data_IF_659965031342
#
_entry.id   IF_659965031342
#
_cell.length_a   1.000
_cell.length_b   1.000
_cell.length_c   1.000
_cell.angle_alpha   90.00
_cell.angle_beta   90.00
_cell.angle_gamma   90.00
#
_symmetry.space_group_name_H-M   'P 1'
#
loop_
_entity.id
_entity.type
_entity.pdbx_description
1 polymer ?
#
# COMPACT_ATOMS: atom_id res chain seq x y z
N UNK A 1 -12.24 26.05 4.14
CA UNK A 1 -10.76 26.22 4.73
C UNK A 1 -10.93 27.91 4.70
N UNK A 2 -11.48 28.75 5.48
CA UNK A 2 -11.17 30.07 5.48
C UNK A 2 -9.51 30.59 5.76
N UNK A 3 -9.71 31.57 5.29
CA UNK A 3 -8.22 32.47 6.33
C UNK A 3 -8.18 32.64 7.20
N UNK A 4 -7.43 32.59 7.78
CA UNK A 4 -7.24 32.76 9.17
C UNK A 4 -7.25 34.31 9.28
N UNK A 5 -8.26 34.69 10.49
CA UNK A 5 -8.46 36.29 10.53
C UNK A 5 -7.04 37.32 10.85
N UNK A 6 -6.44 38.38 10.10
CA UNK A 6 -5.46 39.12 10.43
C UNK A 6 -5.35 39.26 11.97
N UNK A 7 -6.45 39.75 12.52
CA UNK A 7 -6.44 40.16 14.05
C UNK A 7 -5.81 38.73 14.37
N UNK A 8 -6.32 37.70 14.51
CA UNK A 8 -5.84 36.81 15.40
C UNK A 8 -4.44 36.08 15.42
N UNK A 9 -4.44 36.07 14.12
CA UNK A 9 -2.98 36.03 13.60
C UNK A 9 -1.80 36.98 14.27
N UNK A 10 -2.39 38.17 13.76
CA UNK A 10 -1.60 38.90 15.12
C UNK A 10 -1.23 38.76 16.38
N UNK A 11 -2.42 38.38 17.01
CA UNK A 11 -2.69 38.00 18.51
C UNK A 11 -1.64 36.95 19.13
N UNK A 12 -1.70 35.67 18.15
CA UNK A 12 -1.03 34.61 18.40
C UNK A 12 0.68 35.07 18.33
N UNK A 13 0.76 35.83 17.25
CA UNK A 13 2.58 36.66 17.28
C UNK A 13 3.05 37.23 18.02
N UNK A 14 2.04 37.91 18.83
CA UNK A 14 2.36 38.87 20.00
C UNK A 14 2.13 38.09 21.15
N UNK A 15 1.50 37.00 21.39
CA UNK A 15 1.83 36.09 22.54
C UNK A 15 2.93 34.66 22.63
N UNK A 16 3.06 34.62 21.17
CA UNK A 16 4.38 33.80 20.99
C UNK A 16 5.66 34.18 21.13
N UNK A 17 5.61 35.80 20.20
CA UNK A 17 6.82 36.81 20.85
C UNK A 17 7.18 37.05 22.70
N UNK A 18 5.84 37.55 23.17
CA UNK A 18 6.12 37.13 24.63
C UNK A 18 6.60 36.18 25.60
N UNK A 19 6.22 34.49 24.68
CA UNK A 19 7.16 33.50 25.31
C UNK A 19 8.13 33.27 24.57
N UNK A 20 8.92 34.05 24.22
CA UNK A 20 10.35 34.01 23.68
C UNK A 20 10.08 32.55 22.66
N UNK A 21 9.06 32.67 21.52
CA UNK A 21 8.80 31.98 20.24
C UNK A 21 8.86 32.76 19.32
N UNK A 22 9.44 32.60 17.97
CA UNK A 22 9.53 32.71 16.60
C UNK A 22 8.07 31.95 16.36
N UNK A 23 7.13 32.41 16.07
CA UNK A 23 5.84 32.34 15.16
C UNK A 23 5.68 32.91 14.06
N UNK A 24 5.76 32.14 12.71
CA UNK A 24 5.69 32.31 11.11
C UNK A 24 3.89 32.28 10.91
N UNK A 25 3.23 33.19 10.69
CA UNK A 25 1.88 33.49 10.78
C UNK A 25 1.75 32.26 9.41
N UNK A 26 0.53 31.99 9.33
CA UNK A 26 -0.21 30.93 8.48
C UNK A 26 -0.36 31.93 7.13
N UNK A 27 0.34 31.40 6.00
CA UNK A 27 0.35 32.30 4.89
C UNK A 27 0.03 31.52 3.69
N UNK A 28 -0.22 32.51 2.24
CA UNK A 28 -0.85 32.06 1.41
C UNK A 28 -0.10 30.49 0.71
N UNK A 29 1.33 30.22 1.27
CA UNK A 29 2.48 29.27 0.78
C UNK A 29 1.97 28.24 1.45
N UNK A 30 1.31 28.30 2.89
CA UNK A 30 0.74 26.96 3.26
C UNK A 30 -0.49 26.30 2.77
N UNK A 31 -1.85 27.25 2.72
CA UNK A 31 -2.75 27.19 1.86
C UNK A 31 -2.31 26.30 -0.06
N UNK A 32 -1.38 26.66 -0.17
CA UNK A 32 -0.68 25.98 -1.35
C UNK A 32 -0.83 24.92 -1.55
N UNK A 33 0.12 24.45 -0.57
CA UNK A 33 0.58 23.24 -0.44
C UNK A 33 -0.82 22.17 0.39
N UNK A 34 -1.50 22.74 0.88
CA UNK A 34 -2.99 21.67 1.36
C UNK A 34 -3.82 21.45 -0.12
N UNK A 35 -3.74 22.84 -1.08
CA UNK A 35 -4.44 22.29 -2.40
C UNK A 35 -3.90 21.60 -3.19
N UNK A 36 -2.06 21.61 -3.19
CA UNK A 36 -2.03 21.30 -4.10
C UNK A 36 -2.06 19.51 -3.63
N UNK A 37 -1.71 19.09 -2.56
CA UNK A 37 -1.49 18.02 -2.25
C UNK A 37 -3.09 17.23 -2.25
N UNK A 38 -3.89 18.27 -1.96
CA UNK A 38 -5.36 17.82 -1.74
C UNK A 38 -5.80 17.02 -3.22
N UNK A 39 -5.29 17.95 -4.73
CA UNK A 39 -5.56 17.79 -5.87
C UNK A 39 -4.72 16.00 -6.04
N UNK A 40 -3.70 16.17 -5.58
CA UNK A 40 -2.50 14.93 -5.93
C UNK A 40 -3.72 13.62 -5.15
N UNK A 41 -3.70 13.71 -4.28
CA UNK A 41 -4.69 12.98 -3.33
C UNK A 41 -6.19 12.57 -4.18
N UNK A 42 -6.51 13.75 -5.13
CA UNK A 42 -7.92 13.42 -5.71
C UNK A 42 -7.60 12.81 -6.76
N UNK A 43 -6.35 12.62 -7.41
CA UNK A 43 -5.90 11.65 -8.78
C UNK A 43 -5.91 10.37 -8.22
N UNK A 44 -4.46 10.03 -6.84
CA UNK A 44 -4.49 8.75 -6.57
C UNK A 44 -6.21 8.31 -6.16
N UNK A 45 -7.00 8.70 -5.80
CA UNK A 45 -8.46 8.09 -5.68
C UNK A 45 -8.44 7.60 -6.77
N UNK A 46 -8.87 8.58 -7.85
CA UNK A 46 -9.20 7.93 -9.26
C UNK A 46 -8.37 6.51 -9.66
N UNK A 47 -6.66 6.57 -9.19
CA UNK A 47 -6.16 6.23 -9.41
C UNK A 47 -6.38 4.51 -8.98
N UNK A 48 -6.78 5.02 -7.56
CA UNK A 48 -7.74 3.20 -6.49
C UNK A 48 -8.78 2.81 -7.03
N UNK A 49 -9.93 3.48 -8.07
CA UNK A 49 -10.93 3.38 -8.28
C UNK A 49 -10.95 2.54 -9.65
N UNK A 50 -9.77 3.39 -10.01
CA UNK A 50 -9.94 2.42 -11.34
C UNK A 50 -8.82 0.79 -11.36
N UNK A 51 -8.26 0.92 -10.47
CA UNK A 51 -7.54 -0.57 -10.04
C UNK A 51 -8.64 -1.46 -9.55
N UNK A 52 -9.45 -0.90 -8.49
CA UNK A 52 -10.62 -1.40 -7.90
C UNK A 52 -12.00 -2.06 -8.64
N UNK A 53 -12.28 -1.13 -9.94
CA UNK A 53 -13.16 -1.89 -11.22
C UNK A 53 -12.43 -2.27 -12.29
N UNK A 54 -10.96 -2.47 -12.28
CA UNK A 54 -10.13 -3.57 -12.98
C UNK A 54 -10.40 -4.65 -12.36
N UNK A 55 -10.14 -5.03 -11.24
CA UNK A 55 -9.64 -5.46 -10.47
C UNK A 55 -9.80 -7.37 -10.77
N UNK A 56 -10.47 -7.99 -11.75
CA UNK A 56 -10.67 -8.89 -12.33
C UNK A 56 -9.72 -9.20 -13.39
N UNK A 57 -8.90 -8.08 -13.79
CA UNK A 57 -7.68 -8.03 -14.83
C UNK A 57 -6.83 -9.19 -14.26
N UNK A 58 -5.90 -9.96 -14.42
CA UNK A 58 -4.99 -10.86 -13.50
C UNK A 58 -3.83 -10.32 -13.34
N UNK A 59 -3.41 -9.47 -14.31
CA UNK A 59 -1.87 -8.43 -13.93
C UNK A 59 -2.20 -7.57 -12.78
N UNK A 60 -3.06 -7.32 -12.75
CA UNK A 60 -4.01 -6.02 -11.24
C UNK A 60 -4.55 -6.63 -9.96
N UNK A 61 -4.57 -7.70 -10.25
CA UNK A 61 -5.63 -8.45 -9.06
C UNK A 61 -4.21 -9.03 -8.38
N UNK A 62 -3.12 -9.61 -9.11
CA UNK A 62 -1.65 -9.76 -8.62
C UNK A 62 -0.89 -8.80 -7.68
N UNK A 63 -1.22 -7.58 -8.19
CA UNK A 63 -0.88 -6.26 -7.19
C UNK A 63 -1.98 -6.03 -5.75
N UNK A 64 -2.57 -6.89 -5.72
CA UNK A 64 -3.77 -7.06 -4.74
C UNK A 64 -4.25 -5.71 -4.43
N UNK A 65 -5.75 -5.24 -5.19
CA UNK A 65 -5.51 -3.94 -5.53
C UNK A 65 -6.72 -2.91 -4.29
N UNK A 66 -6.97 -3.88 -3.31
CA UNK A 66 -7.31 -4.24 -1.99
C UNK A 66 -6.62 -3.33 -1.09
N UNK A 67 -5.54 -3.65 -1.22
CA UNK A 67 -3.69 -3.49 -0.22
C UNK A 67 -3.88 -2.29 -0.48
N UNK A 68 -3.55 -1.71 -1.94
CA UNK A 68 -3.44 -0.65 -2.58
C UNK A 68 -4.56 0.38 -2.24
N UNK A 69 -6.31 0.39 -2.09
CA UNK A 69 -7.07 0.69 -1.53
C UNK A 69 -6.59 1.08 -0.08
N UNK A 70 -6.18 0.18 1.03
CA UNK A 70 -5.86 0.59 2.52
C UNK A 70 -5.01 0.82 2.13
N UNK A 71 -3.43 1.13 1.86
CA UNK A 71 -2.37 1.90 1.43
C UNK A 71 -2.89 3.81 1.12
N UNK A 72 -3.47 3.70 0.42
CA UNK A 72 -4.23 5.04 0.35
C UNK A 72 -4.69 5.28 1.44
N UNK A 73 -5.84 4.98 1.91
CA UNK A 73 -6.69 5.12 2.88
C UNK A 73 -5.94 6.04 4.25
N UNK A 74 -4.42 4.94 4.32
CA UNK A 74 -3.86 5.66 5.52
C UNK A 74 -3.01 6.25 5.27
N UNK A 75 -2.52 6.85 3.83
CA UNK A 75 -1.59 8.10 3.37
C UNK A 75 -2.78 9.10 3.69
N UNK A 76 -3.96 8.88 3.35
CA UNK A 76 -5.19 10.25 3.63
C UNK A 76 -5.28 10.23 4.87
N UNK A 77 -4.98 9.64 5.84
CA UNK A 77 -5.00 9.89 7.09
C UNK A 77 -3.85 10.47 7.48
N UNK A 78 -2.49 10.21 7.56
CA UNK A 78 -1.30 10.57 7.29
C UNK A 78 -1.44 12.42 7.22
N UNK A 79 -1.90 12.26 5.96
CA UNK A 79 -2.25 13.62 5.49
C UNK A 79 -3.07 14.60 6.41
N UNK A 80 -4.14 14.06 7.04
CA UNK A 80 -5.02 14.47 7.49
C UNK A 80 -4.11 15.22 9.10
N UNK A 81 -3.30 13.97 9.77
CA UNK A 81 -3.12 14.13 11.14
C UNK A 81 -2.32 15.44 10.82
N UNK A 82 -1.03 14.97 9.42
CA UNK A 82 0.04 15.95 8.98
C UNK A 82 -0.33 17.31 9.14
N UNK A 83 -1.84 17.68 8.65
CA UNK A 83 -2.50 18.85 8.49
C UNK A 83 -2.86 20.12 10.19
N UNK A 84 -2.93 18.88 10.94
CA UNK A 84 -3.66 19.27 12.26
C UNK A 84 -2.16 19.65 12.73
N UNK A 85 -0.70 18.73 12.82
CA UNK A 85 0.69 18.79 13.74
C UNK A 85 1.44 19.61 13.00
N UNK A 86 1.36 20.00 11.84
CA UNK A 86 2.13 21.15 11.44
C UNK A 86 1.93 22.46 11.15
N UNK A 87 0.31 22.35 11.96
CA UNK A 87 0.18 23.62 11.86
C UNK A 87 -0.81 24.46 10.51
N UNK A 88 -1.05 23.73 9.80
CA UNK A 88 -1.38 23.80 8.55
C UNK A 88 -2.66 24.88 8.22
N UNK A 89 -3.44 24.24 9.76
CA UNK A 89 -5.00 24.07 9.66
C UNK A 89 -5.20 25.42 10.96
N UNK A 90 -6.26 26.07 10.66
CA UNK A 90 -6.56 26.23 12.17
C UNK A 90 -7.62 25.44 13.06
N UNK A 91 -6.97 25.45 14.31
CA UNK A 91 -6.99 24.01 15.27
C UNK A 91 -8.54 24.81 16.03
N UNK A 92 -8.25 26.20 16.35
CA UNK A 92 -9.27 26.97 17.33
C UNK A 92 -11.08 26.80 16.66
N UNK A 93 -11.93 26.31 17.14
CA UNK A 93 -13.34 26.17 17.27
C UNK A 93 -13.62 25.20 16.38
N UNK A 94 -12.48 24.09 15.82
CA UNK A 94 -12.60 23.13 14.95
C UNK A 94 -12.54 21.51 15.74
N UNK A 95 -13.03 20.55 14.94
CA UNK A 95 -12.53 18.76 14.99
C UNK A 95 -11.04 19.21 15.65
N UNK A 96 -10.52 19.81 15.01
CA UNK A 96 -8.59 19.40 14.87
C UNK A 96 -7.93 19.92 16.52
N UNK A 97 -9.10 20.43 17.43
CA UNK A 97 -8.47 21.00 18.60
C UNK A 97 -8.53 19.60 19.15
N UNK A 98 -9.09 18.18 18.63
CA UNK A 98 -8.40 17.18 19.96
C UNK A 98 -7.32 16.44 19.00
N UNK A 99 -6.13 16.85 20.05
CA UNK A 99 -4.85 16.75 19.57
C UNK A 99 -4.32 15.24 19.45
N UNK A 100 -5.13 14.66 20.74
CA UNK A 100 -5.10 12.77 20.92
C UNK A 100 -5.54 11.99 19.42
N UNK A 101 -6.75 12.52 19.53
CA UNK A 101 -7.59 12.19 18.28
C UNK A 101 -6.59 12.12 17.09
N UNK A 102 -6.37 13.55 16.25
CA UNK A 102 -5.80 13.69 15.41
C UNK A 102 -4.78 13.15 15.11
N UNK A 103 -3.53 14.31 15.74
CA UNK A 103 -2.44 13.60 16.17
C UNK A 103 -1.94 12.03 16.58
N UNK A 104 -2.00 11.42 17.32
CA UNK A 104 -1.98 10.55 17.30
C UNK A 104 -2.63 9.07 16.79
N UNK A 105 -4.44 9.37 16.99
CA UNK A 105 -4.84 8.29 16.52
C UNK A 105 -4.67 8.40 14.53
N UNK A 106 -5.39 9.55 14.87
CA UNK A 106 -5.02 9.56 12.83
C UNK A 106 -4.08 9.68 12.18
N UNK A 107 -3.03 10.39 12.57
CA UNK A 107 -1.72 11.00 11.78
C UNK A 107 -0.84 9.15 12.21
N UNK A 108 -0.43 8.94 13.58
CA UNK A 108 0.68 7.84 13.80
C UNK A 108 0.16 6.70 13.66
N UNK A 109 -1.33 6.43 14.13
CA UNK A 109 -1.57 4.73 14.35
C UNK A 109 -2.03 4.43 13.07
N UNK A 110 -3.11 5.18 12.41
CA UNK A 110 -3.92 5.00 11.43
C UNK A 110 -3.21 5.09 10.40
N UNK A 111 -2.21 6.48 10.02
CA UNK A 111 -1.74 6.80 9.09
C UNK A 111 -0.17 6.15 8.82
N UNK A 112 0.68 6.65 9.66
CA UNK A 112 2.27 5.88 9.32
C UNK A 112 2.50 4.56 9.93
N UNK A 113 1.97 4.15 10.95
CA UNK A 113 1.56 2.64 11.32
C UNK A 113 0.77 1.93 10.53
N UNK A 114 -0.14 2.24 9.67
CA UNK A 114 -0.87 2.10 8.96
C UNK A 114 -0.38 1.53 7.22
N UNK A 115 0.32 2.49 7.08
CA UNK A 115 1.37 2.33 5.90
C UNK A 115 2.32 1.41 5.86
N UNK A 116 3.24 1.25 7.51
CA UNK A 116 4.13 0.01 7.33
C UNK A 116 3.00 -1.20 7.75
N UNK A 117 2.21 -1.55 7.98
CA UNK A 117 1.20 -1.96 8.01
C UNK A 117 1.02 -3.18 6.83
N UNK A 118 0.09 -2.24 6.14
CA UNK A 118 0.18 -2.02 4.95
C UNK A 118 1.28 -2.80 3.55
N UNK A 119 2.51 -2.49 4.01
CA UNK A 119 3.96 -2.58 3.42
C UNK A 119 4.19 -4.40 3.80
N UNK A 120 4.31 -4.31 5.21
CA UNK A 120 4.61 -5.08 5.73
C UNK A 120 3.80 -6.76 5.44
N UNK A 121 2.47 -6.68 5.67
CA UNK A 121 1.38 -7.56 4.85
C UNK A 121 1.70 -7.93 3.63
N UNK A 122 2.08 -6.84 2.85
CA UNK A 122 2.14 -7.05 1.33
C UNK A 122 3.69 -7.90 1.31
N UNK A 123 4.52 -7.44 1.78
CA UNK A 123 5.81 -8.47 2.11
C UNK A 123 6.25 -9.90 2.50
N UNK A 124 5.27 -9.94 3.72
CA UNK A 124 5.32 -10.92 3.80
C UNK A 124 4.01 -11.98 2.74
N UNK A 125 3.13 -11.32 2.61
CA UNK A 125 2.26 -12.30 1.32
C UNK A 125 3.10 -12.52 0.68
N UNK A 126 4.43 -11.83 -0.35
CA UNK A 126 5.43 -12.59 -1.03
C UNK A 126 6.34 -13.52 -0.76
N UNK A 127 6.61 -13.60 0.94
CA UNK A 127 7.27 -14.20 1.39
C UNK A 127 6.75 -15.77 1.15
N UNK A 128 5.45 -15.64 2.09
CA UNK A 128 4.70 -16.89 1.89
C UNK A 128 4.38 -17.05 0.94
N UNK A 129 4.14 -17.08 -0.44
CA UNK A 129 3.91 -17.45 -1.15
C UNK A 129 5.23 -18.44 -2.13
N UNK A 130 6.57 -16.95 -2.27
CA UNK A 130 7.47 -17.52 -2.79
C UNK A 130 8.61 -18.12 -2.38
N UNK A 131 8.65 -18.10 -0.95
CA UNK A 131 9.48 -18.82 0.08
C UNK A 131 9.06 -20.38 0.94
N UNK A 132 7.83 -20.15 1.18
CA UNK A 132 7.30 -21.52 1.92
C UNK A 132 6.20 -22.25 0.50
N UNK A 133 5.83 -21.20 -0.29
CA UNK A 133 4.90 -22.54 -1.41
C UNK A 133 3.63 -22.58 -0.41
N UNK A 134 3.23 -21.62 -0.06
CA UNK A 134 2.11 -21.97 0.99
C UNK A 134 0.91 -20.56 0.30
N UNK A 135 -0.26 -21.25 0.29
CA UNK A 135 -1.33 -20.23 -0.34
C UNK A 135 -1.64 -19.32 0.80
N UNK A 136 -1.57 -18.22 0.41
CA UNK A 136 -2.04 -16.82 1.42
C UNK A 136 -3.68 -16.09 1.89
N UNK A 137 -4.21 -17.65 2.44
CA UNK A 137 -5.54 -17.68 2.65
C UNK A 137 -5.54 -18.50 4.50
N UNK A 138 -6.58 -17.87 4.94
CA UNK A 138 -6.50 -18.69 6.39
C UNK A 138 -6.12 -17.46 7.24
N UNK A 139 -6.77 -17.67 8.46
CA UNK A 139 -6.35 -16.96 9.92
C UNK A 139 -4.73 -17.04 10.26
N UNK A 140 -4.13 -18.19 9.73
CA UNK A 140 -2.72 -18.52 10.36
C UNK A 140 -2.19 -17.30 9.24
N UNK A 141 -2.74 -17.47 8.37
CA UNK A 141 -1.69 -16.24 7.14
C UNK A 141 -1.59 -14.36 8.03
N UNK A 142 -2.91 -14.13 8.65
CA UNK A 142 -3.21 -12.83 9.06
C UNK A 142 -2.88 -13.27 10.71
N UNK A 143 -2.22 -14.32 11.09
CA UNK A 143 -1.96 -14.10 12.35
C UNK A 143 -0.93 -12.96 13.10
N UNK A 144 0.06 -12.48 12.22
CA UNK A 144 1.07 -11.60 12.32
C UNK A 144 0.48 -10.24 11.98
N UNK A 145 -0.45 -9.87 11.01
CA UNK A 145 -0.83 -8.39 10.81
C UNK A 145 -1.83 -8.09 12.84
N UNK A 146 -2.64 -9.66 12.48
CA UNK A 146 -3.93 -9.17 13.65
C UNK A 146 -2.71 -8.81 15.39
N UNK A 147 -2.17 -9.71 15.50
CA UNK A 147 -0.89 -9.09 16.75
C UNK A 147 -0.34 -7.40 16.51
N UNK A 148 0.16 -7.44 15.31
CA UNK A 148 0.71 -6.00 15.03
C UNK A 148 -0.49 -5.42 15.16
N UNK A 149 -1.60 -5.27 14.77
CA UNK A 149 -3.03 -3.99 15.32
C UNK A 149 -3.30 -3.84 16.36
N UNK A 150 -3.34 -5.75 17.35
CA UNK A 150 -3.59 -5.84 18.24
C UNK A 150 -2.17 -5.02 19.72
N UNK A 151 -1.11 -4.77 19.09
CA UNK A 151 -0.14 -3.73 19.66
C UNK A 151 -0.33 -2.48 19.34
N UNK A 152 -0.50 -2.03 18.17
CA UNK A 152 -1.19 -0.83 17.71
C UNK A 152 -1.81 -0.03 18.40
N UNK A 153 -3.27 -1.02 18.84
CA UNK A 153 -4.49 -0.40 19.80
C UNK A 153 -4.06 -0.37 21.13
N UNK A 154 -3.65 -1.31 21.75
CA UNK A 154 -3.32 -1.43 22.99
C UNK A 154 -2.11 0.55 23.04
N UNK A 155 -1.25 0.11 22.64
CA UNK A 155 -0.46 1.39 22.54
C UNK A 155 -1.63 2.75 22.19
N UNK A 156 -2.44 2.55 21.33
CA UNK A 156 -3.34 3.56 20.95
C UNK A 156 -4.37 3.86 22.24
N UNK A 157 -4.94 2.83 23.05
CA UNK A 157 -5.21 3.30 24.20
C UNK A 157 -5.02 3.48 25.23
N UNK A 158 -3.80 3.31 25.97
CA UNK A 158 -2.93 3.44 26.81
C UNK A 158 -2.64 4.87 26.77
N UNK A 159 -2.11 5.49 25.40
CA UNK A 159 -1.93 6.80 24.93
C UNK A 159 -3.16 7.48 25.33
N UNK A 160 -4.59 7.17 25.04
CA UNK A 160 -5.35 7.96 25.39
C UNK A 160 -6.18 8.30 26.47
N UNK A 161 -6.03 7.12 27.91
CA UNK A 161 -6.05 7.19 28.77
C UNK A 161 -5.29 8.20 29.42
N UNK A 162 -3.99 8.50 29.23
CA UNK A 162 -2.75 9.24 29.74
C UNK A 162 -3.77 10.91 29.87
N UNK A 163 -3.34 11.06 30.96
CA UNK A 163 -3.76 12.69 31.09
C UNK A 163 -3.32 13.49 29.97
N UNK A 164 -3.81 14.73 29.67
CA UNK A 164 -3.24 15.55 28.65
C UNK A 164 -1.97 16.39 28.65
N UNK A 165 -1.60 16.54 30.10
CA UNK A 165 -0.23 16.75 30.86
C UNK A 165 0.86 16.28 30.36
N UNK A 166 0.77 14.83 30.01
CA UNK A 166 1.88 13.77 29.69
C UNK A 166 1.91 13.42 28.56
N UNK A 167 0.69 13.70 27.37
CA UNK A 167 0.68 13.02 26.11
C UNK A 167 0.33 14.25 25.37
N UNK A 168 -0.92 14.62 24.84
CA UNK A 168 -0.88 15.63 23.82
C UNK A 168 -1.70 16.67 24.59
N UNK A 169 -1.43 18.13 24.46
CA UNK A 169 -2.15 19.38 25.09
C UNK A 169 -2.43 19.96 24.04
N UNK A 170 -3.83 20.55 23.67
CA UNK A 170 -4.05 22.02 23.26
C UNK A 170 -3.55 23.36 23.50
N UNK A 171 -2.41 24.09 23.51
CA UNK A 171 -2.64 25.74 23.39
C UNK A 171 -3.57 26.58 23.47
N UNK A 172 -4.21 26.96 23.51
CA UNK A 172 -5.37 27.98 23.09
C UNK A 172 -4.37 29.21 22.49
N UNK A 173 -3.61 29.68 22.99
CA UNK A 173 -2.56 30.98 23.02
C UNK A 173 -2.43 31.06 21.50
N UNK A 174 -1.30 29.39 21.34
CA UNK A 174 -0.69 29.78 20.11
C UNK A 174 -1.09 29.10 19.33
N UNK A 175 -2.87 28.28 19.28
CA UNK A 175 -3.20 27.25 18.58
C UNK A 175 -2.71 26.31 18.16
N UNK A 176 -1.96 25.31 18.55
CA UNK A 176 -0.96 24.42 18.34
C UNK A 176 -1.42 23.06 19.08
N UNK A 177 -0.98 21.80 18.67
CA UNK A 177 -0.92 20.85 19.37
C UNK A 177 0.38 20.93 20.50
N UNK A 178 0.48 20.55 21.38
CA UNK A 178 2.04 20.06 22.03
C UNK A 178 2.28 19.07 22.39
N UNK A 179 3.16 18.11 21.62
CA UNK A 179 3.08 17.00 22.41
C UNK A 179 4.44 16.94 23.37
N UNK A 180 4.37 16.00 24.79
CA UNK A 180 5.16 15.99 26.06
C UNK A 180 6.43 15.49 25.17
N UNK A 181 7.46 15.42 25.74
CA UNK A 181 8.83 14.75 25.00
C UNK A 181 8.91 13.28 25.61
N UNK A 182 9.02 13.27 26.33
CA UNK A 182 8.90 11.56 27.02
C UNK A 182 7.43 11.10 26.10
N UNK A 183 6.15 11.54 25.81
CA UNK A 183 5.39 10.76 25.23
C UNK A 183 5.77 11.01 23.58
N UNK A 184 6.55 11.93 23.11
CA UNK A 184 7.22 12.18 21.78
C UNK A 184 8.09 11.17 21.50
N UNK A 185 8.78 10.69 22.18
CA UNK A 185 10.17 9.54 22.26
C UNK A 185 9.47 8.27 22.23
N UNK A 186 8.56 7.92 23.16
CA UNK A 186 7.86 6.74 23.14
C UNK A 186 7.13 6.26 21.52
N UNK A 187 6.24 7.42 21.24
CA UNK A 187 5.53 7.15 19.86
C UNK A 187 6.95 7.18 18.84
N UNK A 188 7.92 7.66 18.83
CA UNK A 188 8.77 7.43 18.01
C UNK A 188 9.68 6.36 18.13
N UNK A 189 10.17 5.76 19.04
CA UNK A 189 10.68 4.35 19.28
C UNK A 189 9.91 3.08 18.90
N UNK A 190 8.52 3.66 19.25
CA UNK A 190 7.35 2.75 18.60
C UNK A 190 7.20 2.64 17.43
N UNK A 191 7.26 3.58 16.18
CA UNK A 191 7.17 3.43 15.01
C UNK A 191 8.85 3.14 14.83
N UNK A 192 9.95 3.59 14.89
CA UNK A 192 10.82 2.93 14.62
C UNK A 192 11.05 1.15 14.85
N UNK A 193 10.58 0.95 15.64
CA UNK A 193 10.65 -0.99 16.27
C UNK A 193 9.60 -1.20 15.26
N UNK A 194 8.50 -0.29 14.31
CA UNK A 194 7.38 -1.43 13.71
C UNK A 194 8.14 -1.53 12.37
N UNK A 195 9.15 -0.11 11.73
CA UNK A 195 9.55 0.17 10.45
C UNK A 195 10.99 -0.65 10.26
N UNK A 196 11.65 -1.02 11.45
CA UNK A 196 12.51 -2.07 11.26
C UNK A 196 12.04 -3.30 11.51
N UNK A 197 10.89 -3.69 12.21
CA UNK A 197 10.41 -5.23 11.11
C UNK A 197 10.23 -5.03 10.27
N UNK A 198 9.39 -4.26 9.37
CA UNK A 198 8.97 -4.15 8.23
C UNK A 198 10.37 -4.58 7.26
N UNK A 199 11.68 -3.71 7.50
CA UNK A 199 12.79 -3.92 7.11
C UNK A 199 13.12 -5.18 6.87
N UNK A 200 12.91 -5.70 8.12
CA UNK A 200 13.86 -7.26 8.67
C UNK A 200 13.12 -8.41 7.35
N UNK A 201 11.76 -8.51 7.57
CA UNK A 201 10.80 -8.99 6.25
C UNK A 201 11.33 -9.17 4.86
N UNK A 202 11.51 -7.08 4.51
CA UNK A 202 11.52 -6.96 3.72
C UNK A 202 13.20 -7.89 3.14
N UNK A 203 14.23 -7.78 3.86
CA UNK A 203 15.54 -8.09 4.14
C UNK A 203 15.22 -9.67 3.64
N UNK A 204 14.53 -10.53 4.16
CA UNK A 204 14.62 -11.67 3.89
C UNK A 204 13.82 -11.98 2.66
N UNK A 205 13.11 -11.24 2.09
CA UNK A 205 12.63 -11.78 0.55
C UNK A 205 13.65 -10.97 -0.78
N UNK A 206 14.64 -10.79 -0.26
CA UNK A 206 15.59 -9.70 -1.31
C UNK A 206 16.45 -10.43 -2.44
N UNK A 207 16.32 -12.42 -1.78
CA UNK A 207 16.88 -12.92 -2.27
C UNK A 207 15.70 -14.05 -3.81
N UNK A 208 14.84 -13.75 -3.51
CA UNK A 208 13.58 -13.95 -5.04
C UNK A 208 13.24 -12.97 -6.16
N UNK A 209 14.28 -13.98 -6.55
CA UNK A 209 14.23 -12.91 -8.55
C UNK A 209 12.88 -13.24 -8.64
N UNK A 210 11.66 -12.25 -7.95
CA UNK A 210 10.54 -12.64 -8.60
C UNK A 210 10.01 -11.54 -9.78
N UNK A 211 9.98 -12.10 -11.34
CA UNK A 211 9.97 -11.62 -12.48
C UNK A 211 9.46 -10.38 -12.27
N UNK A 212 8.17 -9.95 -11.78
CA UNK A 212 7.67 -8.80 -11.48
C UNK A 212 8.13 -7.75 -11.10
N UNK A 213 9.38 -7.98 -10.92
CA UNK A 213 10.34 -6.77 -9.88
C UNK A 213 9.34 -6.36 -8.44
N UNK A 214 8.75 -7.44 -7.85
CA UNK A 214 8.09 -6.65 -7.18
C UNK A 214 9.19 -6.60 -5.63
N UNK A 215 10.10 -7.32 -5.29
CA UNK A 215 11.20 -7.49 -4.01
C UNK A 215 12.00 -5.95 -4.45
N UNK A 216 12.00 -5.56 -5.55
CA UNK A 216 12.88 -4.00 -6.11
C UNK A 216 11.70 -2.88 -5.78
N UNK A 217 10.58 -3.04 -6.18
CA UNK A 217 9.49 -2.35 -5.70
C UNK A 217 9.55 -2.07 -4.01
N UNK A 218 9.47 -3.36 -3.58
CA UNK A 218 9.13 -3.20 -2.07
C UNK A 218 10.38 -2.65 -0.90
N UNK A 219 12.05 -2.77 -1.88
CA UNK A 219 13.04 -2.57 -1.33
C UNK A 219 12.76 -0.54 -1.39
N UNK A 220 12.66 -0.12 -2.65
CA UNK A 220 12.47 1.00 -2.70
C UNK A 220 11.31 1.86 -1.71
N UNK A 221 10.15 0.83 -1.82
CA UNK A 221 8.91 1.52 -0.93
C UNK A 221 9.54 1.67 0.89
N UNK A 222 11.07 0.53 0.96
CA UNK A 222 11.40 0.27 2.46
C UNK A 222 12.20 1.36 2.53
N UNK A 223 13.13 1.80 1.84
CA UNK A 223 14.10 2.72 1.79
C UNK A 223 13.29 4.57 1.80
N UNK A 224 11.66 4.73 1.19
CA UNK A 224 11.46 5.90 0.84
C UNK A 224 10.88 5.81 2.82
N UNK A 225 10.29 4.70 3.40
CA UNK A 225 9.92 5.14 4.74
C UNK A 225 10.91 5.38 5.51
N UNK A 226 12.03 4.79 5.28
CA UNK A 226 13.11 5.33 6.13
C UNK A 226 13.93 6.67 5.86
N UNK A 227 13.67 6.99 4.77
CA UNK A 227 14.19 8.54 4.58
C UNK A 227 13.23 9.16 5.47
N UNK A 228 11.75 9.30 5.13
CA UNK A 228 10.97 9.76 5.85
C UNK A 228 10.71 9.92 6.91
N UNK A 229 11.29 8.40 7.94
CA UNK A 229 11.06 8.48 9.31
C UNK A 229 12.52 9.11 9.69
N UNK A 230 13.36 8.95 9.49
CA UNK A 230 15.01 9.56 9.46
C UNK A 230 14.79 11.25 9.82
N UNK A 231 13.81 11.64 8.52
CA UNK A 231 13.73 13.14 8.77
C UNK A 231 12.80 13.66 9.47
N UNK A 232 11.71 13.01 9.69
CA UNK A 232 10.87 13.66 10.50
C UNK A 232 10.96 13.25 12.18
N UNK A 233 12.69 12.13 12.35
CA UNK A 233 12.96 12.08 13.90
C UNK A 233 13.82 13.61 13.70
N UNK A 234 14.50 13.83 12.94
CA UNK A 234 15.54 15.14 13.12
C UNK A 234 14.87 16.53 12.92
N UNK A 235 13.72 16.26 12.55
CA UNK A 235 12.94 17.11 12.23
C UNK A 235 12.49 17.73 14.16
N UNK A 236 11.97 16.62 14.37
CA UNK A 236 10.86 16.78 16.00
C UNK A 236 12.45 16.67 16.84
N UNK A 237 13.34 16.29 16.99
CA UNK A 237 14.35 16.77 18.32
C UNK A 237 15.61 17.97 17.98
N UNK A 238 15.42 17.90 16.95
CA UNK A 238 16.69 19.65 16.36
C UNK A 238 16.12 20.29 16.11
N UNK A 239 14.54 20.57 16.23
CA UNK A 239 13.46 21.64 15.98
C UNK A 239 12.56 21.57 16.56
N UNK A 240 12.33 21.51 17.91
CA UNK A 240 11.45 21.11 18.83
C UNK A 240 10.17 22.45 18.38
N UNK A 241 10.21 23.34 17.97
CA UNK A 241 9.70 24.29 17.25
C UNK A 241 9.30 24.21 16.05
N UNK A 242 9.61 23.02 15.05
CA UNK A 242 9.41 23.08 14.18
C UNK A 242 8.27 23.63 13.31
N UNK A 243 6.66 23.40 13.92
CA UNK A 243 5.22 23.29 13.43
C UNK A 243 5.37 24.92 13.33
N UNK A 244 5.85 25.61 14.06
CA UNK A 244 5.96 27.18 14.33
C UNK A 244 6.57 27.99 13.48
N UNK A 245 7.36 27.23 12.79
CA UNK A 245 8.06 27.79 11.82
C UNK A 245 8.08 27.26 10.35
N UNK A 246 7.48 28.55 9.47
CA UNK A 246 7.50 27.76 7.95
C UNK A 246 8.21 27.25 7.04
N UNK A 247 9.78 27.69 7.34
CA UNK A 247 10.69 27.07 6.81
C UNK A 247 11.08 25.45 6.89
N UNK A 248 10.49 25.28 8.12
CA UNK A 248 10.67 23.56 8.61
C UNK A 248 8.91 23.00 7.97
N UNK A 249 7.87 23.62 8.89
CA UNK A 249 6.41 22.82 9.10
C UNK A 249 5.87 22.35 7.16
N UNK A 250 6.82 23.58 6.02
CA UNK A 250 6.10 22.88 4.62
C UNK A 250 6.94 22.15 4.16
N UNK A 251 8.05 22.36 3.98
CA UNK A 251 9.09 20.67 3.87
C UNK A 251 8.88 19.52 4.22
N UNK A 252 8.33 19.47 5.43
CA UNK A 252 7.79 18.29 6.70
C UNK A 252 6.89 17.86 5.54
N UNK A 253 5.73 18.72 5.39
CA UNK A 253 4.15 17.65 4.90
C UNK A 253 4.83 17.47 3.41
N UNK A 254 5.72 18.35 2.56
CA UNK A 254 6.01 18.35 1.27
C UNK A 254 6.65 16.62 1.24
N UNK A 255 7.73 17.09 1.95
CA UNK A 255 8.35 15.32 2.00
C UNK A 255 7.66 13.99 1.93
N UNK A 256 7.15 14.37 3.38
CA UNK A 256 6.13 12.97 3.82
C UNK A 256 4.65 12.72 2.70
N UNK A 257 4.29 13.59 2.01
CA UNK A 257 3.68 13.55 1.07
C UNK A 257 4.28 13.05 -0.61
N UNK A 258 4.88 13.51 -0.77
CA UNK A 258 5.95 12.81 -1.74
C UNK A 258 5.81 11.58 -1.79
N UNK A 259 6.52 10.94 -0.78
CA UNK A 259 6.84 9.68 -0.50
C UNK A 259 6.07 8.53 -0.43
N UNK A 260 4.78 8.88 0.79
CA UNK A 260 3.42 8.69 0.20
C UNK A 260 3.34 8.04 -1.09
N UNK A 261 3.13 8.67 -1.45
CA UNK A 261 2.73 9.18 -2.98
C UNK A 261 3.48 8.19 -4.18
N UNK A 262 4.72 8.04 -3.66
CA UNK A 262 5.94 7.42 -4.54
C UNK A 262 5.64 6.35 -4.35
N UNK A 263 5.55 5.89 -2.78
CA UNK A 263 5.53 4.57 -2.64
C UNK A 263 4.07 4.21 -3.37
N UNK A 264 2.78 4.56 -3.68
CA UNK A 264 1.56 4.20 -4.55
C UNK A 264 2.13 3.96 -5.79
N UNK A 265 2.66 5.39 -6.20
CA UNK A 265 2.65 5.00 -8.09
C UNK A 265 4.17 4.30 -8.10
N UNK A 266 4.57 3.90 -7.63
CA UNK A 266 5.83 2.89 -7.61
C UNK A 266 5.29 1.44 -8.07
N UNK A 267 3.92 1.53 -7.08
CA UNK A 267 3.36 -0.16 -7.35
C UNK A 267 2.09 -0.20 -8.25
N UNK A 268 1.48 1.02 -8.86
CA UNK A 268 0.42 1.09 -9.69
C UNK A 268 0.86 1.93 -10.99
N UNK A 269 1.44 2.86 -10.86
CA UNK A 269 1.76 3.26 -12.35
C UNK A 269 1.95 2.49 -13.33
N UNK A 270 2.71 1.60 -13.61
CA UNK A 270 2.87 0.29 -14.56
C UNK A 270 1.89 0.10 -14.81
N UNK A 271 1.48 -1.01 -13.71
CA UNK A 271 -0.32 -1.99 -14.20
C UNK A 271 -1.14 -1.44 -14.60
N UNK A 272 -1.27 -0.39 -13.85
CA UNK A 272 -2.70 0.87 -14.27
C UNK A 272 -2.39 1.17 -15.78
N UNK A 273 -1.48 1.86 -16.02
CA UNK A 273 -1.31 2.58 -17.76
C UNK A 273 -1.32 1.02 -18.55
N UNK A 274 -0.40 0.22 -18.64
CA UNK A 274 -0.92 -1.24 -19.12
C UNK A 274 -2.34 -1.73 -19.41
N UNK A 275 -2.88 -1.60 -18.15
CA UNK A 275 -4.19 -2.16 -18.17
C UNK A 275 -5.37 -1.22 -19.40
N UNK A 276 -5.09 0.29 -19.16
CA UNK A 276 -5.80 0.99 -19.75
C UNK A 276 -5.93 0.69 -20.92
N UNK A 277 -4.25 1.06 -21.48
CA UNK A 277 -3.60 1.86 -23.18
C UNK A 277 -3.44 0.17 -23.88
N UNK A 278 -2.52 -0.78 -22.87
CA UNK A 278 -2.17 -1.91 -23.46
C UNK A 278 -2.67 -3.60 -23.35
N UNK A 279 -4.07 -3.41 -22.89
CA UNK A 279 -4.51 -4.26 -22.04
C UNK A 279 -4.19 -5.89 -22.55
N UNK A 280 -4.16 -5.94 -24.07
CA UNK A 280 -3.88 -7.70 -24.08
C UNK A 280 -2.38 -7.66 -24.34
N UNK A 281 -1.80 -6.61 -25.14
CA UNK A 281 -0.05 -6.89 -24.86
C UNK A 281 0.24 -7.50 -23.63
N UNK A 282 0.24 -6.32 -22.74
CA UNK A 282 0.21 -6.18 -21.17
C UNK A 282 -0.08 -7.77 -20.44
N UNK A 283 -1.12 -8.53 -20.78
CA UNK A 283 -1.33 -9.63 -20.82
C UNK A 283 -0.57 -11.08 -21.25
N UNK A 284 -0.24 -10.80 -22.49
CA UNK A 284 0.80 -11.61 -22.80
C UNK A 284 1.60 -11.95 -22.58
N UNK A 285 2.40 -10.32 -22.31
CA UNK A 285 3.36 -10.24 -21.42
C UNK A 285 3.17 -10.59 -20.53
N UNK A 286 2.55 -10.72 -19.06
CA UNK A 286 2.02 -11.49 -17.96
C UNK A 286 2.53 -12.65 -18.31
N UNK A 287 1.85 -13.02 -18.91
CA UNK A 287 1.15 -14.76 -19.10
C UNK A 287 2.93 -15.20 -19.16
N UNK A 288 3.52 -14.67 -20.40
CA UNK A 288 4.71 -15.33 -21.16
C UNK A 288 6.14 -14.91 -20.00
N UNK A 289 6.06 -14.03 -18.84
CA UNK A 289 6.53 -13.83 -17.94
C UNK A 289 6.50 -14.77 -16.72
N UNK A 290 5.19 -15.28 -16.22
CA UNK A 290 4.63 -16.57 -15.39
C UNK A 290 5.30 -17.66 -16.05
N UNK A 291 5.48 -17.71 -17.78
CA UNK A 291 5.74 -19.10 -18.25
C UNK A 291 7.08 -19.34 -17.85
N UNK A 292 8.14 -18.03 -18.24
CA UNK A 292 9.38 -18.43 -17.46
C UNK A 292 9.87 -18.49 -16.42
N UNK A 293 9.72 -18.41 -15.28
CA UNK A 293 8.97 -18.61 -14.21
C UNK A 293 8.94 -19.77 -13.29
N UNK A 294 8.15 -21.27 -14.10
CA UNK A 294 7.87 -22.02 -14.00
C UNK A 294 6.38 -21.84 -12.78
N UNK A 295 6.13 -20.78 -12.73
CA UNK A 295 5.00 -20.15 -12.04
C UNK A 295 3.40 -20.41 -12.66
N UNK A 296 3.03 -21.66 -14.18
CA UNK A 296 2.14 -20.87 -14.43
C UNK A 296 1.35 -22.32 -14.21
N UNK A 297 1.63 -23.58 -12.86
CA UNK A 297 0.89 -24.20 -12.09
C UNK A 297 0.12 -23.16 -10.92
N UNK A 298 0.95 -22.53 -10.50
CA UNK A 298 0.31 -21.87 -9.70
C UNK A 298 -1.38 -20.64 -9.66
N UNK A 299 -1.03 -20.73 -10.95
CA UNK A 299 -2.10 -19.01 -11.48
C UNK A 299 -3.58 -20.19 -12.85
N UNK A 300 -3.61 -21.61 -12.63
CA UNK A 300 -4.65 -22.33 -13.32
C UNK A 300 -4.51 -21.67 -14.69
N UNK A 301 -2.99 -21.74 -15.78
CA UNK A 301 -3.03 -21.45 -17.04
C UNK A 301 -3.45 -22.66 -17.81
N UNK A 302 -4.80 -22.80 -18.12
CA UNK A 302 -5.16 -23.93 -18.73
C UNK A 302 -4.67 -24.00 -20.12
N UNK A 303 -3.33 -24.75 -20.19
CA UNK A 303 -2.84 -24.78 -21.65
C UNK A 303 -3.56 -25.28 -22.66
N UNK A 304 -5.06 -26.44 -22.36
CA UNK A 304 -5.76 -26.55 -22.88
C UNK A 304 -6.37 -25.70 -24.10
N UNK A 305 -7.11 -24.57 -23.38
CA UNK A 305 -7.53 -23.50 -24.51
C UNK A 305 -7.24 -23.31 -25.61
N UNK A 306 -6.14 -22.96 -25.48
CA UNK A 306 -5.26 -22.65 -26.74
C UNK A 306 -4.59 -23.56 -27.98
N UNK A 307 -5.11 -24.67 -27.47
CA UNK A 307 -4.70 -25.69 -28.51
C UNK A 307 -5.60 -25.99 -29.29
N UNK A 308 -6.95 -26.49 -29.31
CA UNK A 308 -7.91 -25.85 -29.91
C UNK A 308 -8.34 -24.43 -30.83
N UNK A 309 -8.23 -23.57 -30.58
CA UNK A 309 -8.59 -22.04 -31.52
C UNK A 309 -7.29 -21.91 -32.64
N UNK A 310 -6.33 -22.81 -32.35
CA UNK A 310 -5.04 -22.44 -33.97
C UNK A 310 -5.59 -23.88 -34.95
N UNK A 311 -6.17 -24.29 -35.19
CA UNK A 311 -6.48 -25.36 -36.46
C UNK A 311 -6.41 -24.60 -37.07
N UNK A 312 -5.67 -24.00 -38.15
CA UNK A 312 -5.37 -23.34 -39.57
C UNK A 312 -6.80 -23.91 -40.28
N UNK A 313 -7.69 -22.64 -40.32
CA UNK A 313 -8.56 -23.33 -41.30
C UNK A 313 -8.39 -23.63 -42.55
N UNK A 314 -7.07 -24.43 -42.78
CA UNK A 314 -6.36 -24.71 -44.09
C UNK A 314 -6.65 -25.96 -44.69
N UNK A 315 -8.09 -26.94 -44.25
CA UNK A 315 -8.74 -28.08 -44.78
C UNK A 315 -9.75 -28.21 -44.98
N UNK A 316 -10.68 -26.89 -45.07
CA UNK A 316 -11.79 -27.45 -46.00
C UNK A 316 -11.56 -25.82 -46.95
N UNK A 317 -10.72 -25.68 -48.06
CA UNK A 317 -10.71 -25.53 -49.39
C UNK A 317 -10.05 -26.15 -50.22
N UNK A 318 -10.48 -27.44 -50.30
CA UNK A 318 -9.73 -28.53 -50.95
C UNK A 318 -11.33 -29.48 -52.46
N UNK A 319 -11.82 -29.33 -51.72
CA UNK A 319 -13.69 -30.32 -52.45
C UNK A 319 -14.54 -29.48 -52.76
N UNK A 320 -14.92 -28.15 -52.70
CA UNK A 320 -15.98 -26.95 -53.31
C UNK A 320 -15.09 -26.55 -54.54
N UNK A 321 -14.78 -27.54 -55.70
CA UNK A 321 -14.38 -26.84 -56.87
C UNK A 321 -15.43 -27.98 -57.94
N UNK A 322 -16.23 -28.33 -57.64
CA UNK A 322 -17.48 -29.15 -58.78
C UNK A 322 -18.38 -29.83 -57.92
N UNK A 323 -19.62 -28.50 -58.14
CA UNK A 323 -20.76 -28.98 -58.27
C UNK A 323 -21.69 -27.60 -58.51
N UNK A 324 -22.47 -27.08 -59.56
CA UNK A 324 -23.82 -25.85 -59.75
C UNK A 324 -24.86 -26.44 -59.01
N UNK A 325 -24.96 -25.92 -58.79
CA UNK A 325 -26.46 -26.33 -58.50
C UNK A 325 -27.53 -26.02 -57.27
N UNK A 326 -28.13 -24.98 -56.88
CA UNK A 326 -29.21 -24.86 -56.41
C UNK A 326 -29.94 -24.42 -54.85
N UNK A 327 -31.05 -24.41 -54.82
CA UNK A 327 -31.70 -24.30 -53.89
C UNK A 327 -31.26 -23.54 -52.79
N UNK A 328 -32.33 -22.29 -52.24
CA UNK A 328 -32.66 -21.76 -50.44
C UNK A 328 -32.93 -22.44 -49.89
N UNK A 329 -32.81 -22.60 -48.98
CA UNK A 329 -33.77 -22.72 -47.51
C UNK A 329 -33.15 -21.77 -46.19
N UNK A 330 -33.38 -20.87 -45.91
CA UNK A 330 -33.69 -20.38 -44.37
C UNK A 330 -34.08 -21.69 -43.51
N UNK A 331 -32.96 -21.50 -42.12
CA UNK A 331 -33.28 -22.04 -41.19
C UNK A 331 -32.50 -21.64 -39.88
N UNK A 332 -32.95 -21.69 -38.79
CA UNK A 332 -33.05 -20.61 -37.46
C UNK A 332 -31.48 -20.46 -36.91
N UNK A 333 -30.88 -19.15 -36.78
CA UNK A 333 -29.74 -18.61 -35.79
C UNK A 333 -30.44 -19.55 -34.20
N UNK A 334 -29.72 -20.64 -33.93
CA UNK A 334 -29.60 -21.37 -32.21
C UNK A 334 -28.33 -20.40 -31.82
N UNK A 335 -28.83 -19.48 -31.09
CA UNK A 335 -27.91 -18.86 -30.23
C UNK A 335 -27.33 -20.06 -29.11
N UNK A 336 -25.86 -20.60 -29.42
CA UNK A 336 -25.15 -21.26 -28.59
C UNK A 336 -25.10 -20.75 -27.39
N UNK A 337 -25.58 -20.17 -25.91
CA UNK A 337 -25.34 -20.02 -24.65
C UNK A 337 -24.71 -21.16 -24.47
N UNK A 338 -23.26 -21.06 -23.90
CA UNK A 338 -22.41 -21.95 -23.30
C UNK A 338 -23.09 -21.83 -21.50
N UNK A 339 -23.57 -22.68 -21.39
CA UNK A 339 -23.68 -23.02 -19.73
C UNK A 339 -22.33 -23.42 -18.95
N UNK A 340 -22.57 -22.52 -18.26
CA UNK A 340 -21.26 -22.24 -17.20
C UNK A 340 -21.64 -23.45 -16.16
N UNK A 341 -21.46 -24.75 -16.63
CA UNK A 341 -21.05 -25.83 -15.52
C UNK A 341 -20.34 -25.49 -14.15
N UNK A 342 -20.81 -24.57 -13.45
CA UNK A 342 -20.36 -24.58 -12.28
C UNK A 342 -20.53 -25.75 -11.02
N UNK A 343 -19.29 -26.26 -11.86
CA UNK A 343 -19.04 -27.59 -11.01
C UNK A 343 -18.86 -27.25 -8.94
N UNK A 344 -20.10 -27.50 -8.51
CA UNK A 344 -19.98 -27.63 -6.83
C UNK A 344 -18.22 -28.06 -6.46
N UNK A 345 -17.75 -26.71 -5.61
CA UNK A 345 -16.76 -27.67 -4.60
C UNK A 345 -16.71 -28.74 -4.08
N UNK A 346 -17.89 -29.33 -3.68
CA UNK A 346 -17.37 -30.30 -2.82
C UNK A 346 -17.16 -31.63 -3.67
N UNK A 347 -16.87 -31.35 -4.64
CA UNK A 347 -16.56 -32.81 -5.68
C UNK A 347 -14.41 -32.86 -5.78
N UNK A 348 -14.27 -31.74 -5.21
CA UNK A 348 -13.04 -31.64 -4.96
C UNK A 348 -12.25 -32.43 -3.35
N UNK A 349 -13.15 -32.54 -2.52
CA UNK A 349 -12.91 -33.44 -1.19
C UNK A 349 -12.46 -34.94 -1.14
N UNK A 350 -13.26 -35.71 -1.80
CA UNK A 350 -12.79 -37.65 -2.67
C UNK A 350 -11.87 -37.07 -3.05
N UNK A 351 -11.58 -36.66 -4.56
CA UNK A 351 -9.71 -36.35 -4.65
C UNK A 351 -8.71 -36.31 -3.64
N UNK A 352 -8.85 -35.56 -2.56
CA UNK A 352 -7.46 -35.64 -1.81
C UNK A 352 -7.64 -36.81 -0.91
N UNK A 353 -8.36 -37.79 -0.87
CA UNK A 353 -8.50 -38.57 0.27
C UNK A 353 -7.94 -40.07 -0.48
N UNK A 354 -7.59 -40.40 -1.80
CA UNK A 354 -7.00 -41.27 -2.46
C UNK A 354 -5.86 -41.04 -3.27
N UNK A 355 -5.27 -40.06 -2.87
CA UNK A 355 -3.66 -39.50 -3.55
C UNK A 355 -2.76 -40.40 -2.45
N UNK A 356 -2.21 -41.47 -2.83
CA UNK A 356 -0.94 -42.38 -2.70
C UNK A 356 0.43 -41.32 -2.31
N UNK A 357 0.83 -40.82 -1.32
CA UNK A 357 2.31 -40.39 -0.93
C UNK A 357 2.99 -40.13 -2.45
N UNK A 358 3.25 -39.60 -3.37
CA UNK A 358 4.59 -39.33 -3.95
C UNK A 358 5.62 -38.31 -3.20
N UNK A 359 6.66 -39.19 -3.19
CA UNK A 359 7.58 -38.85 -2.72
C UNK A 359 7.84 -38.03 -3.43
N UNK A 360 8.12 -36.85 -2.65
CA UNK A 360 8.93 -35.23 -3.59
C UNK A 360 10.52 -36.11 -3.62
N UNK A 361 11.20 -35.93 -4.58
CA UNK A 361 12.67 -36.11 -4.20
C UNK A 361 13.32 -34.68 -3.29
N UNK A 362 14.06 -35.09 -2.40
CA UNK A 362 14.75 -34.45 -1.60
C UNK A 362 15.67 -33.62 -1.69
N UNK A 363 15.61 -32.35 -2.25
CA UNK A 363 16.93 -31.44 -2.40
C UNK A 363 18.39 -31.91 -2.13
N UNK A 364 19.46 -32.70 -2.95
CA UNK A 364 20.99 -32.22 -2.17
C UNK A 364 21.04 -31.49 -1.67
N UNK A 365 21.03 -31.11 0.04
CA UNK A 365 21.46 -30.34 0.40
C UNK A 365 23.22 -30.75 0.65
N UNK A 366 24.12 -29.72 -1.06
CA UNK A 366 25.71 -29.85 -0.57
C UNK A 366 26.08 -28.88 0.51
N UNK A 367 26.50 -29.30 1.44
CA UNK A 367 27.23 -28.60 2.86
C UNK A 367 27.67 -27.49 2.30
N UNK A 368 27.40 -26.32 2.89
CA UNK A 368 28.43 -24.86 3.30
C UNK A 368 29.14 -25.50 4.50
N UNK A 369 30.06 -25.96 4.56
CA UNK A 369 30.85 -25.61 5.43
C UNK A 369 31.00 -24.51 5.67
N UNK A 370 31.07 -23.50 6.67
CA UNK A 370 31.32 -22.30 7.12
C UNK A 370 32.56 -22.57 8.10
N UNK A 371 33.91 -22.37 7.89
CA UNK A 371 34.94 -21.84 9.09
C UNK A 371 34.38 -21.37 9.93
N UNK A 372 34.31 -21.53 11.32
CA UNK A 372 34.47 -20.49 12.43
C UNK A 372 36.37 -20.84 12.86
N UNK A 373 37.03 -19.89 11.91
CA UNK A 373 37.97 -19.09 12.73
C UNK A 373 38.26 -17.37 12.39
N UNK A 374 38.79 -17.14 13.80
CA UNK A 374 38.90 -16.15 14.32
C UNK A 374 38.27 -14.53 14.40
N UNK A 375 38.21 -14.54 16.10
CA UNK A 375 38.10 -12.86 16.85
C UNK A 375 36.84 -12.24 17.27
#
# INVERSE_FOLDING_TARGET
MAFPNAELESQRMEVAAALGLVLDPRNKGDLAVVIVLTIIYGLDLIAVILLLWNRKYPPIKSKGPLMMACLFICSAFWFIGDLQVNGHVQLANSVFTNCRGFGFWVRVLLGICGVCGVVALRTYALFHVFQLNLPSRGLRFYLPLLLYIACILVFGIVASVLSPSVSAEYIPELDICRLDEPFKIAIFVFVWIASLFVGIVNWRIRHIRSSFNESREMLIGCLIVFVVLTFNTCMQFIHKNYPLQRKYRIPSTILDHICCNALLWVIVAKPLFLCLFKRQEYLQQWVATLRSDGLQRAYEIDSSRSAETLQPASKLQKDQESSLGFFYAETPQQIYRPESVVRPWSSYREAAAGSQLVSWPQPSYNGFEADRHLI
#
